data_IF_880873429708
#
_entry.id   IF_880873429708
#
_cell.length_a   1.000
_cell.length_b   1.000
_cell.length_c   1.000
_cell.angle_alpha   90.00
_cell.angle_beta   90.00
_cell.angle_gamma   90.00
#
_symmetry.space_group_name_H-M   'P 1'
#
loop_
_entity.id
_entity.type
_entity.pdbx_description
1 polymer ?
#
# COMPACT_ATOMS: atom_id res chain seq x y z
N UNK A 1 -24.87 -8.51 15.80
CA UNK A 1 -25.19 -7.16 14.77
C UNK A 1 -25.06 -7.87 13.28
N UNK A 2 -25.88 -7.52 12.68
CA UNK A 2 -27.05 -7.98 11.56
C UNK A 2 -26.32 -7.91 10.30
N UNK A 3 -26.56 -9.02 9.72
CA UNK A 3 -26.18 -9.15 7.87
C UNK A 3 -26.37 -7.98 7.26
N UNK A 4 -27.14 -6.94 7.61
CA UNK A 4 -27.34 -5.75 6.57
C UNK A 4 -25.73 -4.90 5.80
N UNK A 5 -25.08 -4.83 6.47
CA UNK A 5 -23.94 -3.91 6.47
C UNK A 5 -22.90 -4.01 5.40
N UNK A 6 -23.16 -5.42 4.65
CA UNK A 6 -22.07 -5.94 3.54
C UNK A 6 -23.07 -4.88 2.09
N UNK A 7 -23.99 -4.77 1.88
CA UNK A 7 -25.06 -4.55 0.51
C UNK A 7 -24.53 -3.29 0.92
N UNK A 8 -24.50 -2.31 -0.87
CA UNK A 8 -24.55 -1.08 -0.66
C UNK A 8 -25.76 -0.88 -1.90
N UNK A 9 -26.65 0.12 -1.57
CA UNK A 9 -27.73 0.58 -2.25
C UNK A 9 -27.24 1.80 -2.91
N UNK A 10 -27.51 2.03 -4.12
CA UNK A 10 -27.03 3.24 -4.90
C UNK A 10 -27.67 3.12 -6.67
N UNK A 11 -27.63 4.36 -7.11
CA UNK A 11 -27.87 4.72 -8.66
C UNK A 11 -26.46 4.34 -9.05
N UNK A 12 -26.45 3.34 -9.91
CA UNK A 12 -25.41 2.52 -11.41
C UNK A 12 -25.25 2.90 -12.35
N UNK A 13 -24.11 3.22 -13.17
CA UNK A 13 -23.89 3.04 -14.72
C UNK A 13 -22.76 2.28 -14.82
N UNK A 14 -22.94 1.48 -15.54
CA UNK A 14 -22.27 0.29 -15.84
C UNK A 14 -21.34 0.95 -17.54
N UNK A 15 -20.45 1.21 -18.13
CA UNK A 15 -20.14 0.80 -19.37
C UNK A 15 -18.76 0.16 -19.43
N UNK A 16 -19.07 -1.17 -20.65
CA UNK A 16 -18.09 -1.46 -21.33
C UNK A 16 -17.75 -1.08 -22.39
N UNK A 17 -16.43 -0.82 -22.88
CA UNK A 17 -15.55 -0.32 -23.96
C UNK A 17 -15.13 -1.99 -24.55
N UNK A 18 -14.99 -1.23 -25.93
CA UNK A 18 -14.59 -2.24 -26.90
C UNK A 18 -12.82 -2.38 -27.00
N UNK A 19 -12.11 -2.64 -28.03
CA UNK A 19 -11.06 -2.95 -27.85
C UNK A 19 -10.38 -2.19 -28.30
N UNK A 20 -11.09 -1.14 -29.45
CA UNK A 20 -10.77 0.44 -29.65
C UNK A 20 -11.79 1.74 -28.98
N UNK A 21 -11.78 1.36 -27.39
CA UNK A 21 -11.76 2.45 -26.29
C UNK A 21 -13.44 2.91 -26.44
N UNK A 22 -14.01 1.89 -27.25
CA UNK A 22 -15.97 2.86 -27.90
C UNK A 22 -16.90 2.30 -26.96
N UNK A 23 -17.38 2.73 -26.09
CA UNK A 23 -19.10 1.81 -25.73
C UNK A 23 -19.44 0.88 -26.59
N UNK A 24 -19.36 -0.14 -25.95
CA UNK A 24 -19.82 -1.13 -27.23
C UNK A 24 -21.86 -1.44 -25.88
N UNK A 25 -21.20 -1.44 -24.45
CA UNK A 25 -22.34 -2.21 -24.08
C UNK A 25 -22.57 -1.07 -22.90
N UNK A 26 -24.22 -0.58 -22.37
CA UNK A 26 -24.19 0.54 -21.25
C UNK A 26 -25.18 -0.26 -20.26
N UNK A 27 -24.85 0.01 -18.91
CA UNK A 27 -26.32 -0.46 -17.90
C UNK A 27 -26.67 0.80 -16.86
N UNK A 28 -27.55 1.36 -17.15
CA UNK A 28 -27.94 2.19 -16.28
C UNK A 28 -29.57 1.57 -14.89
N UNK A 29 -29.04 1.96 -14.06
CA UNK A 29 -30.32 1.79 -13.12
C UNK A 29 -30.32 2.59 -11.98
N UNK A 30 -31.83 3.01 -11.61
CA UNK A 30 -31.77 4.02 -10.09
C UNK A 30 -31.78 3.58 -9.07
N UNK A 31 -32.24 2.00 -8.85
CA UNK A 31 -31.73 1.34 -7.91
C UNK A 31 -31.37 0.51 -8.03
N UNK A 32 -29.71 0.79 -7.63
CA UNK A 32 -29.05 -1.07 -7.52
C UNK A 32 -28.48 -1.46 -6.29
N UNK A 33 -28.30 -2.49 -6.18
CA UNK A 33 -27.74 -3.10 -5.29
C UNK A 33 -26.54 -3.44 -5.24
N UNK A 34 -25.27 -3.43 -4.64
CA UNK A 34 -24.12 -3.88 -4.88
C UNK A 34 -23.57 -4.63 -3.71
N UNK A 35 -23.32 -5.99 -3.92
CA UNK A 35 -22.99 -6.99 -2.88
C UNK A 35 -21.43 -7.71 -3.39
N UNK A 36 -20.73 -7.95 -2.50
CA UNK A 36 -19.34 -8.32 -2.44
C UNK A 36 -18.88 -10.16 -2.04
N UNK A 37 -19.47 -10.86 -3.39
CA UNK A 37 -19.52 -12.23 -2.99
C UNK A 37 -17.97 -12.91 -3.34
N UNK A 38 -18.18 -13.93 -2.85
CA UNK A 38 -16.81 -15.14 -2.76
C UNK A 38 -17.04 -16.46 -3.70
N UNK A 39 -16.27 -17.00 -4.20
CA UNK A 39 -16.58 -18.29 -4.97
C UNK A 39 -15.44 -19.30 -4.27
N UNK A 40 -16.30 -20.39 -4.53
CA UNK A 40 -15.57 -21.95 -3.91
C UNK A 40 -13.84 -21.98 -4.08
N UNK A 41 -13.37 -21.30 -5.33
CA UNK A 41 -12.00 -20.83 -5.58
C UNK A 41 -11.25 -19.70 -4.48
N UNK A 42 -12.10 -18.79 -3.61
CA UNK A 42 -11.95 -17.69 -3.24
C UNK A 42 -11.77 -16.29 -3.47
N UNK A 43 -12.35 -16.38 -5.20
CA UNK A 43 -11.73 -15.34 -5.74
C UNK A 43 -13.31 -14.62 -5.08
N UNK A 44 -13.07 -13.21 -5.42
CA UNK A 44 -13.93 -12.41 -4.73
C UNK A 44 -14.27 -11.39 -6.44
N UNK A 45 -16.15 -11.64 -6.27
CA UNK A 45 -17.04 -10.62 -6.94
C UNK A 45 -17.69 -9.81 -6.51
N UNK A 46 -18.13 -8.45 -7.18
CA UNK A 46 -18.80 -7.90 -7.45
C UNK A 46 -20.12 -8.02 -7.81
N UNK A 47 -20.91 -8.46 -6.96
CA UNK A 47 -22.47 -8.72 -7.33
C UNK A 47 -23.25 -7.46 -7.57
N UNK A 48 -23.96 -7.11 -8.88
CA UNK A 48 -24.50 -5.82 -9.14
C UNK A 48 -26.50 -6.28 -9.18
N UNK A 49 -26.80 -6.19 -8.61
CA UNK A 49 -28.39 -6.99 -8.87
C UNK A 49 -29.18 -5.67 -8.85
N UNK A 50 -29.86 -5.41 -9.95
CA UNK A 50 -31.14 -4.36 -10.73
C UNK A 50 -32.03 -5.25 -10.63
N UNK A 51 -33.22 -4.01 -10.70
CA UNK A 51 -34.44 -4.27 -10.66
C UNK A 51 -34.96 -5.29 -12.05
N UNK A 52 -35.35 -6.05 -12.45
CA UNK A 52 -35.58 -6.39 -13.77
C UNK A 52 -34.51 -7.04 -14.47
N UNK A 53 -33.01 -7.40 -13.82
CA UNK A 53 -32.00 -7.54 -14.59
C UNK A 53 -31.45 -8.71 -13.95
N UNK A 54 -31.17 -9.36 -14.72
CA UNK A 54 -30.09 -10.81 -13.69
C UNK A 54 -28.75 -10.35 -13.14
N UNK A 55 -27.98 -10.31 -12.30
CA UNK A 55 -27.54 -10.06 -11.40
C UNK A 55 -26.00 -9.81 -12.01
N UNK A 56 -25.65 -8.55 -12.28
CA UNK A 56 -24.36 -8.83 -12.87
C UNK A 56 -22.92 -9.39 -12.00
N UNK A 57 -22.29 -9.70 -12.24
CA UNK A 57 -21.00 -10.72 -12.08
C UNK A 57 -19.46 -9.77 -12.17
N UNK A 58 -18.76 -9.04 -11.48
CA UNK A 58 -17.37 -8.64 -11.87
C UNK A 58 -16.75 -8.87 -11.14
N UNK A 59 -15.80 -9.89 -11.61
CA UNK A 59 -14.09 -10.82 -11.23
C UNK A 59 -13.23 -9.25 -10.39
N UNK A 60 -13.16 -9.29 -9.05
CA UNK A 60 -12.44 -8.21 -8.28
C UNK A 60 -11.22 -8.52 -8.79
N UNK A 61 -10.63 -8.28 -9.61
CA UNK A 61 -8.92 -8.46 -10.49
C UNK A 61 -8.44 -6.90 -10.86
N UNK A 62 -7.60 -6.94 -10.99
CA UNK A 62 -6.97 -5.60 -11.76
C UNK A 62 -7.96 -4.57 -11.87
N UNK A 63 -7.99 -3.77 -10.76
CA UNK A 63 -8.78 -2.64 -10.67
C UNK A 63 -8.64 -1.05 -10.66
N UNK A 64 -8.92 -0.72 -10.81
CA UNK A 64 -8.58 1.27 -10.80
C UNK A 64 -9.86 1.96 -10.06
N UNK A 65 -9.74 2.31 -8.73
CA UNK A 65 -10.87 2.85 -8.04
C UNK A 65 -10.82 4.30 -8.05
N UNK A 66 -11.36 5.32 -8.18
CA UNK A 66 -11.29 6.72 -8.49
C UNK A 66 -12.32 6.80 -7.16
N UNK A 67 -12.13 7.51 -5.65
CA UNK A 67 -12.78 8.67 -4.81
C UNK A 67 -12.99 9.38 -4.49
N UNK A 68 -12.82 10.44 -5.21
CA UNK A 68 -12.74 12.08 -4.91
C UNK A 68 -14.01 12.75 -4.42
N UNK A 69 -15.09 11.49 -4.87
CA UNK A 69 -16.18 12.42 -4.18
C UNK A 69 -16.95 11.34 -4.03
N UNK A 70 -16.69 10.26 -2.94
CA UNK A 70 -17.25 9.66 -1.92
C UNK A 70 -17.77 10.37 -0.78
N UNK A 71 -17.63 11.53 -0.57
CA UNK A 71 -18.12 12.16 0.23
C UNK A 71 -19.83 12.64 0.07
N UNK A 72 -19.38 12.99 -1.41
CA UNK A 72 -20.94 13.31 -2.13
C UNK A 72 -21.73 11.78 -2.70
N UNK A 73 -21.44 10.86 -2.26
CA UNK A 73 -21.86 9.64 -2.29
C UNK A 73 -21.42 8.96 -3.94
N UNK A 74 -20.75 9.75 -4.08
CA UNK A 74 -20.13 9.43 -5.73
C UNK A 74 -18.69 8.43 -6.38
N UNK A 75 -18.50 7.43 -6.51
CA UNK A 75 -17.35 6.79 -6.86
C UNK A 75 -17.35 6.19 -7.92
N UNK A 76 -16.05 6.00 -8.81
CA UNK A 76 -16.05 5.02 -10.36
C UNK A 76 -14.70 4.07 -9.63
N UNK A 77 -15.46 2.90 -10.54
CA UNK A 77 -14.47 1.80 -10.33
C UNK A 77 -14.32 0.95 -11.65
N UNK A 78 -12.67 1.03 -12.35
CA UNK A 78 -12.69 0.51 -13.32
C UNK A 78 -12.07 -0.70 -13.29
N UNK A 79 -12.53 -1.52 -14.34
CA UNK A 79 -11.84 -3.21 -13.93
C UNK A 79 -11.26 -3.19 -15.56
N UNK A 80 -9.98 -3.30 -15.43
CA UNK A 80 -9.36 -3.30 -16.43
C UNK A 80 -9.15 -3.86 -17.25
N UNK A 81 -8.91 -5.74 -16.78
CA UNK A 81 -9.45 -6.69 -17.44
C UNK A 81 -10.35 -7.17 -18.73
N UNK A 82 -11.38 -6.31 -17.93
CA UNK A 82 -12.66 -6.41 -18.50
C UNK A 82 -13.02 -5.40 -19.48
N UNK A 83 -12.24 -3.97 -19.41
CA UNK A 83 -12.44 -3.32 -19.63
C UNK A 83 -13.80 -2.40 -19.72
N UNK A 84 -14.18 -2.49 -18.19
CA UNK A 84 -15.78 -2.32 -18.03
C UNK A 84 -15.46 -1.31 -16.83
N UNK A 85 -15.88 0.00 -16.82
CA UNK A 85 -16.79 1.07 -15.92
C UNK A 85 -17.74 1.37 -15.55
N UNK A 86 -17.77 0.68 -13.97
CA UNK A 86 -18.93 1.01 -12.81
C UNK A 86 -18.88 2.40 -12.50
N UNK A 87 -19.45 3.27 -12.64
CA UNK A 87 -20.06 4.95 -11.80
C UNK A 87 -20.94 4.18 -11.05
N UNK A 88 -20.92 4.74 -9.49
CA UNK A 88 -21.92 4.72 -8.03
C UNK A 88 -22.26 6.60 -8.26
N UNK A 89 -23.64 6.33 -8.36
CA UNK A 89 -23.99 7.86 -8.00
C UNK A 89 -25.35 7.59 -6.88
N UNK A 90 -25.35 8.75 -6.08
CA UNK A 90 -26.26 8.86 -4.49
C UNK A 90 -26.34 7.58 -4.04
N UNK A 91 -25.28 7.41 -3.01
CA UNK A 91 -24.98 6.54 -2.17
C UNK A 91 -24.88 6.78 -0.83
N UNK A 92 -25.27 6.02 0.01
CA UNK A 92 -25.34 6.35 1.20
C UNK A 92 -23.57 6.80 1.34
N UNK A 93 -22.88 8.18 2.02
CA UNK A 93 -21.37 7.92 1.85
C UNK A 93 -20.26 6.98 3.10
N UNK A 94 -21.53 7.40 4.24
CA UNK A 94 -21.04 6.14 5.29
C UNK A 94 -21.05 4.75 4.55
N UNK A 95 -21.74 4.18 4.06
CA UNK A 95 -22.12 2.95 3.42
C UNK A 95 -20.82 2.70 2.19
N UNK A 96 -20.64 3.60 1.43
CA UNK A 96 -20.36 3.59 -0.02
C UNK A 96 -18.63 3.61 0.81
N UNK A 97 -18.33 4.25 1.72
CA UNK A 97 -16.77 4.54 2.24
C UNK A 97 -16.70 2.91 2.81
N UNK A 98 -17.61 2.47 3.85
CA UNK A 98 -17.49 1.19 4.49
C UNK A 98 -17.12 0.14 3.30
N UNK A 99 -18.00 0.34 2.42
CA UNK A 99 -17.85 -0.75 1.11
C UNK A 99 -16.28 -0.62 0.18
N UNK A 100 -15.92 0.45 0.30
CA UNK A 100 -15.08 0.61 -0.63
C UNK A 100 -13.69 -0.25 0.41
N UNK A 101 -13.49 0.69 1.42
CA UNK A 101 -12.67 -0.40 2.14
C UNK A 101 -12.96 -1.77 1.95
N UNK A 102 -14.50 -2.15 2.36
CA UNK A 102 -14.25 -3.55 2.50
C UNK A 102 -13.65 -4.01 0.95
N UNK A 103 -13.71 -3.76 0.09
CA UNK A 103 -13.07 -4.07 -1.81
C UNK A 103 -11.80 -3.23 -1.31
N UNK A 104 -11.01 -2.59 -0.72
CA UNK A 104 -9.47 -2.65 -0.59
C UNK A 104 -9.26 -3.70 0.36
N UNK A 105 -9.40 -3.88 1.68
CA UNK A 105 -8.72 -4.65 2.37
C UNK A 105 -9.00 -6.09 2.42
N UNK A 106 -10.42 -6.31 1.24
CA UNK A 106 -10.26 -7.89 0.96
C UNK A 106 -9.79 -8.03 -0.29
N UNK A 107 -9.18 -7.63 -1.08
CA UNK A 107 -8.43 -7.26 -2.35
C UNK A 107 -6.68 -7.11 -1.69
N UNK A 108 -6.38 -6.53 -0.96
CA UNK A 108 -5.13 -6.20 0.01
C UNK A 108 -4.36 -7.45 0.50
N UNK A 109 -5.40 -8.30 1.32
CA UNK A 109 -5.75 -9.64 1.49
C UNK A 109 -5.52 -10.75 1.06
N UNK A 110 -5.57 -10.58 0.03
CA UNK A 110 -5.01 -11.59 -1.30
C UNK A 110 -3.84 -11.59 -1.98
N UNK A 111 -3.39 -10.23 -2.05
CA UNK A 111 -1.91 -10.24 -2.29
C UNK A 111 -0.65 -10.98 -1.67
N UNK A 112 -1.50 -11.79 -0.26
CA UNK A 112 -0.33 -12.53 0.30
C UNK A 112 -0.25 -13.79 0.26
N UNK A 113 -1.29 -14.23 -0.64
CA UNK A 113 -1.51 -15.70 -1.01
C UNK A 113 -2.10 -15.71 -2.43
N UNK A 114 -1.03 -16.06 -3.29
CA UNK A 114 -0.88 -16.54 -4.59
C UNK A 114 0.08 -17.80 -4.17
N UNK A 115 -0.68 -18.93 -3.36
CA UNK A 115 -0.25 -20.23 -4.25
C UNK A 115 -0.92 -20.71 -5.87
N UNK A 116 0.00 -21.19 -6.32
CA UNK A 116 -1.20 -21.50 -7.64
C UNK A 116 -1.59 -22.64 -7.73
N UNK A 117 -2.99 -22.80 -7.08
CA UNK A 117 -3.82 -24.39 -7.38
C UNK A 117 -3.57 -25.05 -8.06
N UNK A 118 -2.67 -25.89 -8.62
CA UNK A 118 -2.70 -27.09 -9.76
C UNK A 118 -3.76 -27.29 -10.89
N UNK A 119 -4.11 -27.05 -11.65
CA UNK A 119 -5.32 -27.60 -12.46
C UNK A 119 -5.94 -29.13 -12.11
N UNK A 120 -4.88 -29.87 -11.58
CA UNK A 120 -5.51 -31.29 -10.47
C UNK A 120 -5.70 -31.06 -9.84
N UNK A 121 -5.40 -30.59 -9.06
CA UNK A 121 -6.97 -30.05 -8.06
C UNK A 121 -8.16 -29.71 -8.25
N UNK A 122 -8.09 -29.15 -9.45
CA UNK A 122 -9.23 -28.36 -9.43
C UNK A 122 -10.59 -29.57 -10.90
N UNK A 123 -9.79 -30.38 -10.96
CA UNK A 123 -10.74 -31.63 -11.90
C UNK A 123 -10.87 -32.99 -10.76
N UNK A 124 -10.70 -32.90 -9.53
CA UNK A 124 -10.87 -33.68 -8.84
C UNK A 124 -11.80 -33.16 -7.68
N UNK A 125 -12.45 -32.18 -7.74
CA UNK A 125 -13.24 -32.07 -6.47
C UNK A 125 -15.08 -32.26 -6.70
N UNK A 126 -15.43 -33.58 -6.36
CA UNK A 126 -16.38 -33.85 -6.39
C UNK A 126 -17.15 -32.92 -5.72
N UNK A 127 -17.62 -32.00 -5.24
CA UNK A 127 -18.75 -31.31 -4.30
C UNK A 127 -19.31 -30.08 -5.25
N UNK A 128 -20.95 -30.15 -4.62
CA UNK A 128 -21.64 -30.01 -5.51
C UNK A 128 -21.59 -28.07 -5.60
N UNK A 129 -21.84 -27.31 -6.33
CA UNK A 129 -21.46 -25.77 -6.28
C UNK A 129 -22.96 -24.81 -5.34
N UNK A 130 -22.12 -24.31 -4.51
CA UNK A 130 -23.20 -23.75 -3.48
C UNK A 130 -22.43 -22.60 -2.63
N UNK A 131 -22.81 -21.26 -2.89
CA UNK A 131 -22.53 -20.15 -2.59
C UNK A 131 -22.53 -19.83 -1.04
N UNK A 132 -21.79 -19.28 -0.12
CA UNK A 132 -21.90 -19.45 1.18
C UNK A 132 -21.65 -17.55 1.16
N UNK A 133 -22.52 -17.27 2.08
CA UNK A 133 -22.82 -15.61 2.62
C UNK A 133 -22.19 -15.64 3.85
N UNK A 134 -20.85 -14.01 3.56
CA UNK A 134 -20.27 -14.44 5.00
C UNK A 134 -20.51 -13.75 6.24
N UNK A 135 -20.30 -13.85 7.29
CA UNK A 135 -20.75 -13.18 8.53
C UNK A 135 -19.71 -11.98 8.80
N UNK A 136 -20.54 -11.26 9.84
CA UNK A 136 -20.08 -10.07 10.43
C UNK A 136 -18.72 -9.76 10.62
N UNK A 137 -17.49 -8.77 10.54
CA UNK A 137 -16.25 -8.34 11.04
C UNK A 137 -16.04 -8.99 12.65
N UNK A 138 -15.25 -9.44 12.46
CA UNK A 138 -15.11 -10.34 14.01
C UNK A 138 -13.91 -9.22 14.73
N UNK A 139 -13.99 -9.18 16.19
CA UNK A 139 -12.87 -8.29 16.93
C UNK A 139 -11.15 -8.51 16.41
N UNK A 140 -10.40 -9.40 15.98
CA UNK A 140 -9.71 -10.10 15.59
C UNK A 140 -9.44 -8.66 14.22
N UNK A 141 -10.57 -8.47 13.42
CA UNK A 141 -10.93 -7.76 12.08
C UNK A 141 -10.62 -6.08 12.83
N UNK A 142 -11.19 -5.63 13.26
CA UNK A 142 -11.23 -4.42 14.37
C UNK A 142 -10.13 -3.89 14.92
N UNK A 143 -9.30 -5.20 14.93
CA UNK A 143 -7.94 -5.13 15.79
C UNK A 143 -6.81 -4.13 14.58
N UNK A 144 -6.68 -5.22 13.22
CA UNK A 144 -6.22 -4.73 12.15
C UNK A 144 -6.47 -3.24 11.59
N UNK A 145 -7.81 -2.89 11.66
CA UNK A 145 -8.74 -1.50 11.55
C UNK A 145 -8.03 -0.34 12.30
N UNK A 146 -7.94 -0.35 13.53
CA UNK A 146 -7.12 0.54 14.43
C UNK A 146 -5.73 0.77 14.24
N UNK A 147 -4.85 -0.64 13.56
CA UNK A 147 -3.27 0.10 13.76
C UNK A 147 -3.85 0.45 12.12
N UNK A 148 -4.25 0.34 11.28
CA UNK A 148 -4.50 1.28 10.06
C UNK A 148 -4.98 2.48 10.16
N UNK A 149 -6.24 2.72 11.03
CA UNK A 149 -6.46 4.27 10.80
C UNK A 149 -5.72 5.23 11.94
N UNK A 150 -4.19 4.90 12.34
CA UNK A 150 -3.83 5.51 13.30
C UNK A 150 -2.61 6.12 11.78
N UNK A 151 -2.89 6.05 10.83
CA UNK A 151 -0.97 6.37 9.89
C UNK A 151 -2.58 7.18 8.53
N UNK A 152 -3.10 8.27 8.37
CA UNK A 152 -3.55 8.72 7.45
C UNK A 152 -3.05 10.78 7.73
N UNK A 153 -1.79 11.28 7.69
CA UNK A 153 -2.17 12.92 6.99
C UNK A 153 -1.65 12.45 5.49
N UNK A 154 -2.46 13.47 5.36
CA UNK A 154 -2.44 13.36 3.37
C UNK A 154 -1.30 14.65 2.76
N UNK A 155 -0.52 14.40 1.70
CA UNK A 155 -0.36 15.67 1.11
C UNK A 155 -0.68 15.25 -0.52
N UNK A 156 -1.40 15.91 -1.55
CA UNK A 156 -1.22 17.66 -1.98
C UNK A 156 -2.00 18.17 -2.79
N UNK A 157 -2.53 19.17 -2.39
CA UNK A 157 -2.96 20.34 -3.46
C UNK A 157 -2.46 21.78 -3.22
N UNK A 158 -2.04 22.85 -3.99
CA UNK A 158 -1.24 23.84 -3.72
C UNK A 158 -2.19 24.72 -2.89
N UNK A 159 -2.10 25.21 -1.46
CA UNK A 159 -3.05 26.56 -1.44
C UNK A 159 -2.75 28.03 -1.51
N UNK A 160 -3.26 29.21 -2.33
CA UNK A 160 -2.47 30.40 -1.90
C UNK A 160 -2.41 31.03 -0.83
N UNK A 161 -1.30 32.47 -0.60
CA UNK A 161 -0.38 33.09 0.05
C UNK A 161 -1.77 33.84 1.05
N UNK A 162 -1.19 33.65 1.91
CA UNK A 162 -2.39 34.78 2.86
C UNK A 162 -1.22 34.72 4.38
N UNK A 163 -1.22 35.77 5.41
CA UNK A 163 -0.02 36.56 5.54
C UNK A 163 -0.23 35.86 6.98
N UNK A 164 0.70 35.89 7.86
CA UNK A 164 1.29 35.36 9.39
C UNK A 164 0.40 36.88 9.80
N UNK A 165 -0.10 36.31 10.98
CA UNK A 165 -0.27 37.60 12.08
C UNK A 165 0.32 36.42 13.98
N UNK A 166 1.16 36.92 14.35
CA UNK A 166 1.76 35.97 15.26
C UNK A 166 0.74 36.16 16.39
N UNK A 167 1.14 35.27 17.64
CA UNK A 167 1.06 35.20 19.24
C UNK A 167 1.23 34.17 19.58
N UNK A 168 2.38 34.40 20.07
CA UNK A 168 3.27 33.15 21.53
C UNK A 168 1.97 32.97 22.51
N UNK A 169 1.99 31.78 22.86
CA UNK A 169 2.51 31.38 24.31
C UNK A 169 2.87 29.81 24.16
N UNK A 170 3.86 29.91 25.00
CA UNK A 170 3.87 28.49 26.23
C UNK A 170 3.83 27.11 26.25
N UNK A 171 5.31 26.64 25.79
CA UNK A 171 5.62 25.05 26.64
C UNK A 171 4.92 24.33 25.86
N UNK A 172 5.67 22.61 25.58
CA UNK A 172 6.09 21.34 25.90
C UNK A 172 6.91 20.87 24.87
N UNK A 173 7.97 20.45 25.10
CA UNK A 173 8.81 19.35 24.47
C UNK A 173 8.13 18.31 23.67
N UNK A 174 8.14 17.93 22.73
CA UNK A 174 7.64 16.21 22.26
C UNK A 174 8.31 16.19 20.61
N UNK A 175 9.85 15.76 20.46
CA UNK A 175 10.28 15.56 19.27
C UNK A 175 9.67 14.18 19.02
N UNK A 176 9.88 14.01 17.53
CA UNK A 176 8.49 13.04 17.15
C UNK A 176 9.93 11.57 17.07
N UNK A 177 9.80 10.86 17.71
CA UNK A 177 10.58 9.65 17.62
C UNK A 177 9.89 8.75 16.50
N UNK A 178 10.64 8.18 15.95
CA UNK A 178 10.23 6.65 14.77
C UNK A 178 9.25 5.94 15.28
N UNK A 179 7.87 5.74 14.70
CA UNK A 179 7.34 5.07 15.21
C UNK A 179 7.78 3.48 14.63
N UNK A 180 8.76 2.69 15.23
CA UNK A 180 8.65 1.50 15.64
C UNK A 180 7.41 0.45 14.79
N UNK A 181 7.72 0.50 12.86
CA UNK A 181 6.88 -0.93 12.97
C UNK A 181 7.26 -2.11 13.19
N UNK A 182 8.58 -2.85 13.13
CA UNK A 182 9.29 -4.19 13.01
C UNK A 182 8.68 -4.42 14.60
N UNK A 183 7.65 -5.22 14.87
CA UNK A 183 7.74 -5.92 15.71
C UNK A 183 8.42 -6.99 15.43
N UNK A 184 9.21 -6.92 16.36
CA UNK A 184 10.16 -8.59 16.19
C UNK A 184 9.69 -10.14 15.57
N UNK A 185 8.82 -10.29 15.25
CA UNK A 185 7.95 -11.53 14.81
C UNK A 185 7.19 -11.38 13.88
N UNK A 186 7.90 -11.72 12.51
CA UNK A 186 7.62 -12.00 11.55
C UNK A 186 7.82 -13.03 10.95
N UNK A 187 7.08 -14.13 10.56
CA UNK A 187 6.91 -15.11 10.13
C UNK A 187 7.84 -15.50 8.85
N UNK A 188 9.03 -14.53 8.52
CA UNK A 188 9.59 -14.83 7.38
C UNK A 188 11.32 -15.13 8.02
N UNK A 189 11.66 -15.01 9.48
CA UNK A 189 13.15 -15.36 10.05
C UNK A 189 13.17 -16.07 10.07
N UNK A 190 12.78 -17.86 9.59
CA UNK A 190 13.45 -18.94 9.86
C UNK A 190 13.37 -19.20 8.59
N UNK A 191 13.01 -19.22 7.59
CA UNK A 191 13.13 -19.06 6.19
C UNK A 191 14.78 -19.62 5.48
N UNK A 192 15.61 -20.67 5.33
CA UNK A 192 16.80 -20.41 4.60
C UNK A 192 17.54 -19.87 3.86
N UNK A 193 18.45 -19.26 4.33
CA UNK A 193 19.36 -18.48 3.32
C UNK A 193 20.27 -19.33 2.31
N UNK A 194 20.30 -19.02 1.38
CA UNK A 194 20.87 -19.99 0.52
C UNK A 194 22.78 -19.23 1.02
N UNK A 195 23.73 -19.88 0.16
CA UNK A 195 25.08 -19.97 0.33
C UNK A 195 25.73 -18.43 0.27
N UNK A 196 25.26 -17.70 -1.12
CA UNK A 196 25.41 -16.38 -1.83
C UNK A 196 24.84 -15.15 -0.90
N UNK A 197 23.79 -15.61 0.05
CA UNK A 197 23.22 -14.67 0.47
C UNK A 197 23.66 -14.90 2.47
N UNK A 198 24.14 -15.76 2.87
CA UNK A 198 24.86 -15.80 4.06
C UNK A 198 26.05 -14.88 3.89
N UNK A 199 26.87 -15.36 2.89
CA UNK A 199 27.91 -14.42 2.54
C UNK A 199 27.81 -13.17 2.70
N UNK A 200 27.09 -12.34 1.67
CA UNK A 200 26.25 -11.13 1.70
C UNK A 200 26.16 -10.64 3.40
N UNK A 201 25.40 -11.76 3.86
CA UNK A 201 25.08 -11.08 5.52
C UNK A 201 26.35 -11.10 6.39
N UNK A 202 26.88 -12.77 6.56
CA UNK A 202 28.07 -12.43 7.16
C UNK A 202 29.16 -11.11 6.96
N UNK A 203 29.11 -10.83 5.98
CA UNK A 203 29.89 -9.55 5.23
C UNK A 203 29.34 -7.81 5.72
N UNK A 204 28.01 -8.51 5.63
CA UNK A 204 27.41 -7.34 6.40
C UNK A 204 27.42 -6.99 7.57
N UNK A 205 27.60 -7.73 8.59
CA UNK A 205 27.66 -8.30 10.15
C UNK A 205 28.79 -7.95 10.36
N UNK A 206 30.30 -8.02 9.78
CA UNK A 206 31.44 -7.82 9.97
C UNK A 206 31.93 -6.31 9.73
N UNK A 207 30.82 -5.67 9.26
CA UNK A 207 31.06 -4.09 9.22
C UNK A 207 31.44 -3.36 7.66
N UNK A 208 31.76 -4.51 6.90
CA UNK A 208 31.92 -4.13 5.28
C UNK A 208 30.92 -3.04 4.76
N UNK A 209 31.70 -2.55 3.69
CA UNK A 209 30.74 -1.64 2.52
C UNK A 209 30.47 -2.46 1.71
N UNK A 210 29.11 -2.86 1.38
CA UNK A 210 28.86 -3.60 0.58
C UNK A 210 27.84 -3.17 -0.52
N UNK A 211 28.31 -3.42 -1.83
CA UNK A 211 27.19 -3.58 -2.73
C UNK A 211 26.62 -4.70 -3.28
N UNK A 212 25.40 -5.19 -3.48
CA UNK A 212 25.23 -6.58 -3.55
C UNK A 212 23.82 -6.13 -5.04
N UNK A 213 24.07 -7.24 -5.80
CA UNK A 213 22.96 -7.10 -7.07
C UNK A 213 22.57 -8.24 -7.39
N UNK A 214 21.57 -7.78 -8.31
CA UNK A 214 21.23 -9.14 -8.65
C UNK A 214 19.40 -9.28 -9.32
N UNK A 215 19.31 -10.12 -10.66
CA UNK A 215 17.87 -10.22 -11.52
C UNK A 215 16.79 -10.01 -10.26
N UNK A 216 15.34 -9.58 -11.12
CA UNK A 216 14.09 -9.68 -10.41
C UNK A 216 13.78 -10.74 -9.89
N UNK A 217 13.86 -11.25 -8.92
CA UNK A 217 12.71 -12.30 -8.41
C UNK A 217 13.98 -13.23 -7.69
N UNK A 218 15.39 -12.64 -7.71
CA UNK A 218 16.54 -13.31 -7.02
C UNK A 218 16.19 -13.67 -5.35
N UNK A 219 15.48 -12.78 -4.89
CA UNK A 219 15.26 -12.71 -3.28
C UNK A 219 15.78 -11.72 -2.59
N UNK A 220 16.41 -10.37 -3.04
CA UNK A 220 17.18 -9.15 -2.72
C UNK A 220 16.54 -8.79 -1.39
N UNK A 221 15.40 -8.08 -1.73
CA UNK A 221 14.10 -7.51 -0.52
C UNK A 221 14.32 -8.88 0.35
N UNK A 222 14.03 -9.82 0.51
CA UNK A 222 14.18 -10.85 1.27
C UNK A 222 15.45 -10.99 2.06
N UNK A 223 16.68 -10.71 1.40
CA UNK A 223 18.02 -11.08 1.85
C UNK A 223 18.04 -9.63 3.03
N UNK A 224 17.52 -8.59 2.11
CA UNK A 224 17.68 -7.04 3.14
C UNK A 224 17.09 -6.95 4.11
N UNK A 225 15.23 -7.70 4.22
CA UNK A 225 15.13 -7.71 5.32
C UNK A 225 15.82 -8.34 6.80
N UNK A 226 16.75 -9.44 6.44
CA UNK A 226 17.37 -10.49 7.33
C UNK A 226 18.55 -9.59 7.75
N UNK A 227 19.40 -8.94 7.21
CA UNK A 227 19.84 -7.92 7.50
C UNK A 227 19.37 -6.38 7.74
N UNK A 228 18.20 -6.20 8.20
CA UNK A 228 17.97 -5.12 8.51
C UNK A 228 17.57 -5.71 10.13
N UNK A 229 17.19 -6.89 10.38
CA UNK A 229 16.34 -7.67 11.03
C UNK A 229 18.14 -8.05 12.14
N UNK A 230 19.18 -8.26 11.68
CA UNK A 230 19.99 -8.90 12.22
C UNK A 230 21.06 -7.59 12.53
N UNK A 231 20.97 -6.47 11.95
CA UNK A 231 21.71 -4.83 12.72
C UNK A 231 21.05 -4.55 13.78
N UNK A 232 21.69 -3.48 14.47
CA UNK A 232 21.38 -3.02 15.60
C UNK A 232 19.89 -1.86 15.48
N UNK A 233 19.07 -1.83 15.69
CA UNK A 233 18.06 -1.38 14.97
C UNK A 233 18.32 0.63 15.63
N UNK A 234 18.75 0.97 16.70
CA UNK A 234 19.02 2.12 17.33
C UNK A 234 20.04 2.82 16.22
N UNK A 235 21.18 1.96 15.20
CA UNK A 235 21.61 2.89 15.09
C UNK A 235 21.74 2.56 12.90
N UNK A 236 20.74 1.85 12.92
CA UNK A 236 20.55 1.24 11.32
C UNK A 236 19.76 2.02 10.66
N UNK A 237 19.68 2.56 9.46
CA UNK A 237 18.76 3.19 8.89
C UNK A 237 18.46 2.79 7.66
N UNK A 238 17.19 1.87 7.22
CA UNK A 238 16.85 1.97 6.06
C UNK A 238 16.23 2.78 5.06
N UNK A 239 16.59 2.92 3.98
CA UNK A 239 16.31 4.10 2.92
C UNK A 239 16.10 3.37 1.34
N UNK A 240 15.34 4.24 0.73
CA UNK A 240 15.18 3.68 -0.67
C UNK A 240 15.33 4.86 -1.37
N UNK A 241 15.62 4.57 -3.12
CA UNK A 241 14.76 5.49 -3.81
C UNK A 241 13.47 6.14 -3.89
N UNK A 242 12.50 5.64 -3.68
CA UNK A 242 10.97 5.84 -3.49
C UNK A 242 10.25 5.19 -2.38
N UNK A 243 9.33 6.29 -2.39
CA UNK A 243 8.32 5.80 -0.95
C UNK A 243 7.70 4.99 -0.88
N UNK A 244 7.72 4.01 -1.83
CA UNK A 244 6.65 2.90 -2.13
C UNK A 244 7.85 1.77 -1.40
N UNK A 245 8.77 1.50 -2.41
CA UNK A 245 10.32 0.78 -2.21
C UNK A 245 10.65 1.15 -0.29
N UNK A 246 10.49 2.03 0.18
CA UNK A 246 11.20 2.50 1.51
C UNK A 246 10.19 1.91 2.30
N UNK A 247 8.95 1.96 2.07
CA UNK A 247 7.54 1.39 2.97
C UNK A 247 8.02 -0.51 2.82
N UNK A 248 8.22 -0.53 1.61
CA UNK A 248 8.54 -2.35 1.73
C UNK A 248 9.47 -2.76 2.68
N UNK A 249 10.87 -2.11 2.73
CA UNK A 249 11.45 -2.54 3.88
C UNK A 249 11.49 -1.50 5.04
N UNK A 250 10.65 -0.76 5.30
CA UNK A 250 9.99 -0.04 6.53
C UNK A 250 10.95 0.69 6.93
N UNK A 251 11.78 1.26 5.93
CA UNK A 251 12.19 2.55 5.86
C UNK A 251 11.45 3.88 5.59
N UNK A 252 12.42 4.73 5.13
CA UNK A 252 12.61 6.47 4.23
C UNK A 252 12.98 6.53 3.14
N UNK A 253 12.78 7.32 2.73
CA UNK A 253 12.98 7.70 1.59
C UNK A 253 14.09 7.82 1.50
N UNK A 254 15.80 7.87 0.78
CA UNK A 254 16.62 8.16 0.73
C UNK A 254 17.43 9.99 0.88
N UNK A 255 16.28 10.63 -0.29
CA UNK A 255 15.71 12.06 -0.08
C UNK A 255 15.55 12.81 1.41
N UNK A 256 14.65 11.81 2.07
CA UNK A 256 13.87 12.49 3.26
C UNK A 256 15.25 11.73 4.55
N UNK A 257 16.15 10.86 4.30
CA UNK A 257 17.00 10.72 5.23
C UNK A 257 18.02 12.15 4.61
N UNK A 258 18.25 12.15 4.05
CA UNK A 258 19.33 13.25 3.34
C UNK A 258 19.10 14.55 4.24
N UNK A 259 17.98 14.66 3.81
CA UNK A 259 17.50 16.48 4.14
C UNK A 259 17.55 17.63 3.88
N UNK A 260 18.44 17.21 2.60
CA UNK A 260 19.12 18.71 1.69
C UNK A 260 17.74 18.77 0.78
N UNK A 261 16.82 18.69 0.67
CA UNK A 261 16.12 19.14 -0.37
C UNK A 261 16.12 18.40 -2.09
N UNK A 262 16.29 19.13 -3.01
CA UNK A 262 16.60 18.50 -4.14
C UNK A 262 17.61 18.30 -4.40
N UNK A 263 18.63 18.57 -3.32
CA UNK A 263 20.12 18.67 -3.49
C UNK A 263 20.85 19.41 -4.87
N UNK A 264 20.56 20.63 -5.11
CA UNK A 264 20.65 21.41 -6.25
C UNK A 264 21.95 22.58 -5.98
N UNK A 265 22.40 22.78 -4.77
CA UNK A 265 23.54 23.91 -3.97
C UNK A 265 24.58 23.06 -4.57
N UNK A 266 25.74 23.81 -3.29
CA UNK A 266 26.78 23.18 -3.39
C UNK A 266 26.51 22.65 -1.69
N UNK A 267 27.66 21.87 -1.80
CA UNK A 267 28.26 20.63 -0.78
C UNK A 267 27.68 21.39 0.75
N UNK A 268 28.38 22.73 1.01
CA UNK A 268 28.65 23.34 2.09
C UNK A 268 27.11 23.77 2.37
N UNK A 269 26.10 24.28 1.68
CA UNK A 269 24.67 24.74 1.61
C UNK A 269 23.68 23.26 1.87
N UNK A 270 24.00 22.46 1.48
CA UNK A 270 23.61 20.68 1.40
C UNK A 270 24.18 20.52 3.14
N UNK A 271 25.21 21.02 3.64
CA UNK A 271 25.34 20.17 4.94
C UNK A 271 24.64 21.41 6.07
N UNK A 272 24.96 22.33 5.79
CA UNK A 272 24.00 23.94 6.49
C UNK A 272 23.04 23.37 6.72
N UNK A 273 21.84 22.82 5.53
CA UNK A 273 20.55 22.25 5.71
C UNK A 273 20.32 21.06 6.70
N UNK A 274 21.32 20.59 6.83
CA UNK A 274 21.08 19.10 6.76
C UNK A 274 21.61 19.26 8.22
N UNK A 275 22.43 19.77 9.16
CA UNK A 275 23.04 20.51 10.18
C UNK A 275 21.78 20.92 11.42
N UNK A 276 21.09 21.78 10.87
CA UNK A 276 20.14 22.83 11.19
C UNK A 276 18.68 22.27 11.11
N UNK A 277 18.51 20.86 10.26
CA UNK A 277 17.22 19.60 10.63
C UNK A 277 17.79 19.09 11.57
N UNK A 278 16.39 18.12 11.78
CA UNK A 278 16.37 16.90 12.81
C UNK A 278 17.44 15.85 12.18
N UNK A 279 17.53 16.09 10.84
CA UNK A 279 18.56 15.07 9.76
C UNK A 279 19.92 15.08 10.75
N UNK A 280 20.75 16.20 11.42
CA UNK A 280 21.76 16.00 11.62
C UNK A 280 22.20 15.01 12.57
N UNK A 281 20.92 14.91 13.68
CA UNK A 281 21.12 14.18 15.10
C UNK A 281 20.99 12.61 14.59
N UNK A 282 20.06 12.33 13.23
CA UNK A 282 20.44 10.80 12.46
C UNK A 282 21.47 10.49 12.18
N UNK A 283 21.95 11.53 11.03
CA UNK A 283 23.30 11.38 10.30
C UNK A 283 24.18 11.03 11.80
N UNK A 284 24.30 11.91 12.56
CA UNK A 284 25.19 11.45 13.87
C UNK A 284 25.15 9.97 14.41
N UNK A 285 24.24 9.38 14.50
CA UNK A 285 23.75 8.18 15.22
C UNK A 285 23.72 7.01 14.32
N UNK A 286 23.70 7.75 13.08
CA UNK A 286 24.07 5.79 11.87
C UNK A 286 25.20 5.43 11.22
N UNK A 287 25.14 4.54 12.09
CA UNK A 287 26.53 3.60 11.76
C UNK A 287 25.83 2.45 10.64
N UNK A 288 25.02 2.42 10.14
CA UNK A 288 24.40 1.52 9.07
C UNK A 288 23.28 2.05 8.19
N UNK A 289 23.87 2.48 7.00
CA UNK A 289 22.74 3.01 5.85
C UNK A 289 22.68 1.71 5.04
N UNK A 290 21.65 1.81 4.69
CA UNK A 290 20.94 0.51 3.98
C UNK A 290 20.30 1.40 2.44
N UNK A 291 20.16 1.41 1.43
CA UNK A 291 19.87 2.12 0.36
C UNK A 291 19.29 1.10 -0.70
N UNK A 292 18.17 0.93 -0.86
CA UNK A 292 16.85 0.29 -1.79
C UNK A 292 16.62 0.66 -3.26
N UNK A 293 16.97 -0.22 -4.50
CA UNK A 293 16.64 0.44 -5.73
C UNK A 293 17.91 1.59 -5.53
N UNK A 294 18.83 1.44 -5.78
CA UNK A 294 20.05 2.67 -5.78
C UNK A 294 20.22 2.99 -7.03
N UNK A 295 19.69 2.28 -8.22
CA UNK A 295 20.06 2.56 -9.51
C UNK A 295 18.98 4.13 -10.36
N UNK A 296 17.96 4.18 -9.16
CA UNK A 296 17.37 5.20 -9.39
C UNK A 296 17.30 6.47 -8.71
N UNK A 297 19.01 6.76 -7.75
CA UNK A 297 19.56 7.62 -6.87
C UNK A 297 20.69 8.62 -8.30
N UNK A 298 20.44 9.82 -8.04
CA UNK A 298 21.76 10.08 -9.61
C UNK A 298 22.63 10.70 -8.50
N UNK A 299 24.10 9.81 -9.00
CA UNK A 299 25.05 10.44 -8.51
C UNK A 299 25.64 10.99 -8.20
N UNK A 300 24.94 12.84 -8.59
CA UNK A 300 25.58 13.94 -7.92
C UNK A 300 24.76 14.05 -6.31
N UNK A 301 23.53 13.41 -6.23
CA UNK A 301 22.88 13.57 -5.05
C UNK A 301 23.43 12.82 -3.93
N UNK A 302 23.89 11.45 -5.04
CA UNK A 302 24.75 10.45 -3.97
C UNK A 302 26.11 11.22 -3.08
N UNK A 303 26.37 11.75 -4.04
CA UNK A 303 28.17 12.38 -3.87
C UNK A 303 27.70 13.38 -2.74
N UNK A 304 26.63 13.93 -2.27
CA UNK A 304 26.48 14.91 -1.42
C UNK A 304 25.91 14.79 -0.32
N UNK A 305 25.22 13.39 -0.32
CA UNK A 305 24.39 12.91 1.21
C UNK A 305 25.19 11.79 1.54
N UNK A 306 26.88 11.67 1.41
CA UNK A 306 27.67 10.84 1.75
C UNK A 306 28.11 11.02 3.25
#
# INVERSE_FOLDING_TARGET
MSSEDAALSCCLKIEWLNHQGVINRQLQSKNATLTIIRNEFRDLFLQISANNIAPVRLQLKGLSLHKNFVKEGKATIKFLKVKCTVYLTNAPPSQLMNFLRTIFVKMTGNFTKNENISLRTQLLSAKPRTFDEISPITESDLFIAQKASSKKSTETTPSPIRKRKLNETSSATKSPAAKKLYTSSSPLQNDPLDLEQKEVLEACLSGQNIFFTGSAGTGKSFLLRKIIGALPADVTVATASTGVAACHIGGITFHQFAAIGIGSGSVDRCVEIASKSGAGVIWRKCKHLIIDEVSMIDAKFFQVSR
#
